data_IF_446288495622
#
_entry.id   IF_446288495622
#
_cell.length_a   1.000
_cell.length_b   1.000
_cell.length_c   1.000
_cell.angle_alpha   90.00
_cell.angle_beta   90.00
_cell.angle_gamma   90.00
#
_symmetry.space_group_name_H-M   'P 1'
#
loop_
_entity.id
_entity.type
_entity.pdbx_description
1 polymer ?
#
# COMPACT_ATOMS: atom_id res chain seq x y z
N UNK A 1 3.53 19.88 -25.51
CA UNK A 1 2.28 19.04 -26.02
C UNK A 1 2.09 18.12 -25.61
N UNK A 2 0.97 17.28 -25.13
CA UNK A 2 -0.02 16.33 -23.94
C UNK A 2 -0.08 15.19 -25.41
N UNK A 3 0.15 13.79 -24.73
CA UNK A 3 -0.40 12.55 -25.50
C UNK A 3 -1.69 12.77 -25.47
N UNK A 4 -2.47 12.32 -26.87
CA UNK A 4 -3.55 11.83 -26.96
C UNK A 4 -4.10 10.63 -27.95
N UNK A 5 -3.70 9.88 -27.95
CA UNK A 5 -3.72 8.45 -28.54
C UNK A 5 -2.31 8.40 -29.65
N UNK A 6 -2.39 8.81 -31.16
CA UNK A 6 -1.67 8.90 -32.25
C UNK A 6 -0.89 10.13 -31.93
N UNK A 7 -1.46 11.06 -31.54
CA UNK A 7 -0.95 12.51 -31.17
C UNK A 7 -0.56 13.23 -30.58
N UNK A 8 -0.05 13.99 -30.49
CA UNK A 8 0.66 15.28 -29.30
C UNK A 8 -0.25 16.41 -29.55
N UNK A 9 -0.88 16.93 -28.56
CA UNK A 9 -1.88 17.67 -28.95
C UNK A 9 -1.47 19.29 -27.77
N UNK A 10 -1.19 20.72 -28.56
CA UNK A 10 -0.68 21.35 -27.22
C UNK A 10 -2.10 21.90 -26.72
N UNK A 11 -2.30 22.27 -25.63
CA UNK A 11 -3.07 22.54 -24.09
C UNK A 11 -3.48 23.87 -24.59
N UNK A 12 -2.97 25.20 -24.70
CA UNK A 12 -2.65 26.45 -25.29
C UNK A 12 -3.06 26.37 -26.68
N UNK A 13 -3.19 26.04 -27.65
CA UNK A 13 -3.62 26.75 -29.08
C UNK A 13 -4.39 25.00 -29.43
N UNK A 14 -4.24 24.05 -29.15
CA UNK A 14 -5.09 22.88 -29.73
C UNK A 14 -4.05 22.09 -31.15
N UNK A 15 -3.43 23.39 -31.15
CA UNK A 15 -2.23 22.40 -32.52
C UNK A 15 -2.29 20.98 -32.20
N UNK A 16 -2.12 19.95 -33.59
CA UNK A 16 -2.23 18.55 -33.01
C UNK A 16 -0.96 18.19 -33.80
N UNK A 17 0.29 17.64 -33.61
CA UNK A 17 1.23 16.60 -34.40
C UNK A 17 1.26 15.35 -34.40
N UNK A 18 1.53 14.64 -35.26
CA UNK A 18 1.52 12.86 -35.38
C UNK A 18 2.51 12.24 -34.38
N UNK A 19 2.11 11.79 -33.73
CA UNK A 19 3.06 11.20 -32.42
C UNK A 19 4.04 10.28 -32.89
N UNK A 20 5.48 10.28 -33.12
CA UNK A 20 6.09 9.52 -33.78
C UNK A 20 6.12 8.27 -32.66
N UNK A 21 6.52 8.63 -31.50
CA UNK A 21 6.33 6.98 -30.18
C UNK A 21 5.61 7.02 -29.68
N UNK A 22 5.21 5.95 -29.51
CA UNK A 22 4.31 5.32 -28.41
C UNK A 22 4.69 4.78 -26.78
N UNK A 23 4.36 6.11 -26.28
CA UNK A 23 4.59 6.30 -25.15
C UNK A 23 3.39 5.80 -24.03
N UNK A 24 3.94 4.57 -23.60
CA UNK A 24 3.34 3.50 -22.84
C UNK A 24 3.24 3.47 -21.56
N UNK A 25 2.59 4.20 -20.76
CA UNK A 25 3.14 4.49 -19.07
C UNK A 25 2.72 2.73 -18.46
N UNK A 26 3.50 2.25 -17.41
CA UNK A 26 3.49 1.49 -16.89
C UNK A 26 4.10 1.60 -15.82
N UNK A 27 2.93 1.77 -14.52
CA UNK A 27 3.29 1.57 -13.41
C UNK A 27 3.29 0.29 -12.87
N UNK A 28 4.36 -0.32 -12.55
CA UNK A 28 5.09 -1.21 -11.66
C UNK A 28 4.68 -1.00 -10.22
N UNK A 29 3.15 -1.47 -9.80
CA UNK A 29 2.47 -1.04 -8.28
C UNK A 29 3.48 -2.47 -7.52
N UNK A 30 4.18 -2.29 -6.83
CA UNK A 30 5.15 -3.57 -5.83
C UNK A 30 4.04 -3.92 -5.05
N UNK A 31 2.99 -4.31 -4.97
CA UNK A 31 2.32 -5.68 -3.80
C UNK A 31 2.98 -6.58 -2.87
N UNK A 32 4.33 -6.84 -3.21
CA UNK A 32 5.42 -7.41 -2.26
C UNK A 32 5.29 -7.72 -0.82
N UNK A 33 4.46 -6.47 -0.43
CA UNK A 33 4.29 -6.38 1.17
C UNK A 33 3.05 -6.56 1.22
N UNK A 34 2.32 -6.71 0.63
CA UNK A 34 0.47 -6.63 0.71
C UNK A 34 0.22 -8.28 1.59
N UNK A 35 0.62 -8.53 2.96
CA UNK A 35 -0.14 -9.71 3.12
C UNK A 35 -1.23 -9.54 3.47
N UNK A 36 -2.59 -10.86 3.05
CA UNK A 36 -3.87 -10.72 3.38
C UNK A 36 -3.67 -12.12 4.27
N UNK A 37 -4.21 -11.92 5.46
CA UNK A 37 -4.25 -13.15 6.41
C UNK A 37 -6.07 -13.07 6.76
N UNK A 38 -6.35 -14.03 5.41
CA UNK A 38 -8.20 -14.24 6.16
C UNK A 38 -7.77 -14.74 7.63
N UNK A 39 -8.83 -14.31 8.44
CA UNK A 39 -9.36 -15.53 9.59
C UNK A 39 -10.56 -14.91 9.60
N UNK A 40 -11.76 -15.93 9.09
CA UNK A 40 -13.15 -15.86 9.57
C UNK A 40 -13.73 -13.96 9.01
N UNK A 41 -13.38 -13.95 7.78
CA UNK A 41 -14.82 -13.18 6.83
C UNK A 41 -14.40 -11.64 6.83
N UNK A 42 -13.12 -11.22 8.23
CA UNK A 42 -13.21 -9.73 8.17
C UNK A 42 -11.93 -9.79 7.56
N UNK A 43 -11.94 -8.98 6.54
CA UNK A 43 -10.91 -8.36 6.02
C UNK A 43 -9.94 -6.91 6.84
N UNK A 44 -9.06 -7.69 7.61
CA UNK A 44 -8.24 -6.70 8.26
C UNK A 44 -7.01 -6.34 7.76
N UNK A 45 -7.38 -5.17 7.31
CA UNK A 45 -6.50 -4.31 6.48
C UNK A 45 -5.95 -3.74 7.23
N UNK A 46 -4.67 -3.98 7.38
CA UNK A 46 -4.01 -3.50 8.06
C UNK A 46 -2.26 -4.35 8.48
N UNK A 47 -0.81 -4.07 9.18
CA UNK A 47 0.15 -4.67 9.55
C UNK A 47 -0.17 -5.14 10.73
N UNK A 48 -0.95 -6.92 10.74
CA UNK A 48 -0.82 -7.70 11.71
C UNK A 48 0.83 -8.50 11.32
N UNK A 49 0.64 -8.23 12.80
CA UNK A 49 2.09 -9.15 13.65
C UNK A 49 1.75 -10.23 14.62
N UNK A 50 2.42 -11.25 14.21
CA UNK A 50 2.47 -12.20 15.11
C UNK A 50 3.73 -11.55 16.26
N UNK A 51 3.45 -10.84 17.35
CA UNK A 51 3.99 -10.43 18.56
C UNK A 51 3.34 -10.91 19.73
N UNK A 52 4.37 -11.42 20.32
CA UNK A 52 3.51 -11.82 21.80
C UNK A 52 3.49 -10.38 22.69
N UNK A 53 2.13 -10.36 23.24
CA UNK A 53 1.86 -9.09 23.66
C UNK A 53 2.37 -9.63 25.06
N UNK A 54 2.89 -9.00 25.99
CA UNK A 54 3.49 -8.94 27.25
C UNK A 54 3.08 -8.95 28.42
N UNK A 55 1.86 -8.31 28.10
CA UNK A 55 0.18 -7.72 29.44
C UNK A 55 -0.59 -8.83 29.19
N UNK A 56 -0.93 -9.45 28.13
CA UNK A 56 -1.93 -10.62 28.17
C UNK A 56 -1.52 -12.09 27.41
N UNK A 57 -0.42 -11.96 27.09
CA UNK A 57 -0.18 -13.23 26.10
C UNK A 57 -0.65 -13.75 24.80
N UNK A 58 -1.33 -12.75 24.26
CA UNK A 58 -2.11 -12.64 23.00
C UNK A 58 -0.89 -12.30 21.83
N UNK A 59 -1.16 -13.46 20.80
CA UNK A 59 -0.07 -13.51 19.80
C UNK A 59 -0.32 -12.21 18.94
N UNK A 60 -1.31 -11.90 18.46
CA UNK A 60 -1.69 -10.94 17.36
C UNK A 60 -1.73 -9.96 18.28
N UNK A 61 -0.77 -8.79 17.23
CA UNK A 61 -0.71 -7.18 17.05
C UNK A 61 -0.85 -6.23 16.25
N UNK A 62 -1.05 -5.07 15.97
CA UNK A 62 -1.13 -4.50 15.07
C UNK A 62 0.36 -4.06 14.77
N UNK A 63 1.38 -3.81 14.16
CA UNK A 63 2.71 -2.80 13.95
C UNK A 63 2.03 -1.27 13.80
N UNK A 64 2.54 -0.89 14.67
CA UNK A 64 1.92 1.48 14.79
C UNK A 64 3.08 1.71 14.23
N UNK A 65 4.46 1.09 14.55
CA UNK A 65 5.53 2.10 13.83
C UNK A 65 6.72 1.36 13.95
N UNK A 66 7.84 1.82 14.28
CA UNK A 66 9.29 1.10 14.20
C UNK A 66 9.56 0.41 15.49
N UNK A 67 8.96 -1.11 15.22
CA UNK A 67 9.20 -2.08 16.45
C UNK A 67 8.37 -1.44 17.68
N UNK A 68 7.36 -0.53 17.20
CA UNK A 68 6.30 -0.37 18.29
C UNK A 68 4.68 -1.16 17.59
N UNK A 69 4.47 -1.94 18.97
CA UNK A 69 2.93 -2.94 18.36
C UNK A 69 1.71 -2.60 19.02
N UNK A 70 0.83 -2.40 18.91
CA UNK A 70 -0.66 -2.68 20.05
C UNK A 70 -1.22 -4.29 19.96
N UNK A 71 -1.87 -4.70 20.93
CA UNK A 71 -2.32 -6.12 20.98
C UNK A 71 -3.56 -6.08 20.38
N UNK A 72 -4.05 -7.06 19.98
CA UNK A 72 -5.64 -6.89 19.28
C UNK A 72 -6.51 -7.32 20.46
N UNK A 73 -5.68 -8.21 20.77
CA UNK A 73 -6.87 -8.15 22.52
C UNK A 73 -6.90 -7.43 23.49
N UNK A 74 -5.38 -7.05 23.91
CA UNK A 74 -6.02 -5.80 25.28
C UNK A 74 -5.74 -4.63 25.37
N UNK A 75 -5.62 -4.06 23.85
CA UNK A 75 -4.99 -3.18 23.07
C UNK A 75 -3.41 -2.49 23.76
N UNK A 76 -2.73 -2.82 24.57
CA UNK A 76 -1.70 -2.37 25.50
C UNK A 76 -0.70 -2.13 23.99
N UNK A 77 -0.20 -1.26 24.32
CA UNK A 77 1.02 -0.78 23.23
C UNK A 77 2.58 -1.21 24.30
N UNK A 78 3.68 -1.77 23.31
CA UNK A 78 4.63 -2.01 23.69
C UNK A 78 5.59 -2.34 22.27
N UNK A 79 6.42 -2.13 23.07
CA UNK A 79 7.97 -1.62 21.73
C UNK A 79 8.58 -3.33 21.40
N UNK A 80 9.74 -3.61 21.11
CA UNK A 80 10.47 -4.84 20.68
C UNK A 80 11.38 -4.51 19.76
N UNK A 81 13.00 -4.20 21.25
CA UNK A 81 13.94 -3.80 20.38
C UNK A 81 14.48 -4.40 19.68
#
# INVERSE_FOLDING_TARGET
>A
MFPKGKYSVCKKCGYKERGVEKITFKDHIDHSHERTVIAEGQRITGNVSLMLCPKCGNAVSFKIGRNLYKCRACGHIFNVK
#
